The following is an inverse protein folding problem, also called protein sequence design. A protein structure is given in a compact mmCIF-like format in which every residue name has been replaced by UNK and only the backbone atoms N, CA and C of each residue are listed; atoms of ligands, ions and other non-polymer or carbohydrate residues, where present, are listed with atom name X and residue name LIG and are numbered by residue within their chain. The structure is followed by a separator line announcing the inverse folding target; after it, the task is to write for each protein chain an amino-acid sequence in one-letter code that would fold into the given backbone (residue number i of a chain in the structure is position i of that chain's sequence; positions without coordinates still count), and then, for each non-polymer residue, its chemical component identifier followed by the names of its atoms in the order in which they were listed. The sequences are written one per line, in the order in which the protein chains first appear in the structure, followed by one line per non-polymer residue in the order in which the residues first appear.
data_IF_521608589515
#
_entry.id   IF_521608589515
#
_cell.length_a   1.000
_cell.length_b   1.000
_cell.length_c   1.000
_cell.angle_alpha   90.00
_cell.angle_beta   90.00
_cell.angle_gamma   90.00
#
_symmetry.space_group_name_H-M   'P 1'
#
loop_
_entity.id
_entity.type
_entity.pdbx_description
1 polymer ?
#
# COMPACT_ATOMS: atom_id res chain seq x y z
N UNK A 1 -13.28 -15.93 -17.57
CA UNK A 1 -13.15 -14.84 -17.37
C UNK A 1 -11.61 -15.20 -16.39
N UNK A 2 -10.88 -14.61 -16.61
CA UNK A 2 -9.14 -14.64 -15.81
C UNK A 2 -10.10 -13.34 -14.52
N UNK A 3 -9.65 -14.53 -13.44
CA UNK A 3 -9.64 -13.24 -12.16
C UNK A 3 -9.28 -12.24 -12.40
N UNK A 4 -9.61 -11.05 -12.04
CA UNK A 4 -8.79 -9.74 -11.64
C UNK A 4 -7.93 -10.20 -10.78
N UNK A 5 -6.78 -9.41 -10.81
CA UNK A 5 -5.80 -9.43 -9.59
C UNK A 5 -6.66 -8.35 -8.40
N UNK A 6 -6.35 -8.65 -7.01
CA UNK A 6 -6.50 -8.12 -6.02
C UNK A 6 -6.21 -6.48 -6.04
N UNK A 7 -6.89 -5.42 -5.40
CA UNK A 7 -6.28 -4.19 -5.65
C UNK A 7 -4.92 -4.27 -4.25
N UNK A 8 -3.73 -4.08 -4.59
CA UNK A 8 -3.06 -3.60 -3.68
C UNK A 8 -3.19 -2.12 -2.74
N UNK A 9 -2.92 -2.74 -1.52
CA UNK A 9 -2.66 -1.38 -0.70
C UNK A 9 -1.51 -1.48 0.80
N UNK A 10 -0.79 -0.63 0.04
CA UNK A 10 0.09 -0.16 0.69
C UNK A 10 0.29 1.04 2.13
N UNK A 11 0.74 0.41 3.31
CA UNK A 11 0.84 1.54 4.51
C UNK A 11 2.31 1.32 5.06
N UNK A 12 3.01 2.31 6.03
CA UNK A 12 4.10 1.89 6.76
C UNK A 12 4.15 1.53 8.02
N UNK A 13 2.71 1.30 7.90
CA UNK A 13 2.46 0.05 9.22
C UNK A 13 0.63 0.08 9.21
N UNK A 14 0.02 0.10 10.76
CA UNK A 14 -1.35 0.02 10.49
C UNK A 14 -2.42 0.77 10.60
N UNK A 15 -1.81 1.78 10.09
CA UNK A 15 -2.61 3.30 10.33
C UNK A 15 -3.70 3.35 8.40
N UNK A 16 -2.97 2.57 7.66
CA UNK A 16 -3.64 2.58 6.25
C UNK A 16 -4.77 1.44 6.03
N UNK A 17 -5.23 0.34 6.91
CA UNK A 17 -6.20 -0.08 7.61
C UNK A 17 -7.60 0.52 7.62
N UNK A 18 -7.33 2.04 8.23
CA UNK A 18 -8.25 2.59 8.58
C UNK A 18 -9.31 3.31 7.31
N UNK A 19 -8.07 3.61 6.46
CA UNK A 19 -8.29 3.55 5.06
C UNK A 19 -9.12 2.47 4.43
N UNK A 20 -8.50 1.25 3.86
CA UNK A 20 -8.39 0.26 3.26
C UNK A 20 -10.13 -0.41 4.42
N UNK A 21 -10.78 0.00 5.19
CA UNK A 21 -12.00 -0.60 5.42
C UNK A 21 -13.38 0.46 4.96
N UNK A 22 -12.61 2.14 4.73
CA UNK A 22 -13.71 2.87 4.17
C UNK A 22 -13.70 2.34 3.03
N UNK A 23 -12.65 1.80 1.58
CA UNK A 23 -12.76 1.48 0.92
C UNK A 23 -12.85 0.20 0.47
N UNK A 24 -13.48 -0.83 1.33
CA UNK A 24 -14.49 -1.86 1.06
C UNK A 24 -15.54 -1.51 1.09
N UNK A 25 -15.91 -0.93 2.16
CA UNK A 25 -17.31 -0.53 2.47
C UNK A 25 -18.23 0.16 1.39
N UNK A 26 -17.60 1.05 0.51
CA UNK A 26 -18.03 1.58 -1.16
C UNK A 26 -17.74 0.72 -2.47
N UNK A 27 -16.53 -0.48 -2.30
CA UNK A 27 -16.19 -1.23 -3.20
C UNK A 27 -16.18 -2.72 -2.74
N UNK A 28 -17.47 -3.28 -2.33
CA UNK A 28 -16.88 -4.58 -1.81
C UNK A 28 -17.20 -5.26 -2.89
N UNK A 29 -17.19 -5.30 -3.82
CA UNK A 29 -17.07 -6.32 -5.27
C UNK A 29 -15.58 -6.64 -5.87
N UNK A 30 -14.40 -5.55 -4.92
CA UNK A 30 -12.78 -6.28 -5.41
C UNK A 30 -12.40 -6.90 -4.29
N UNK A 31 -11.11 -7.45 -4.71
CA UNK A 31 -10.59 -8.39 -3.57
C UNK A 31 -9.39 -7.10 -3.41
N UNK A 32 -8.67 -7.51 -2.32
CA UNK A 32 -7.90 -6.36 -1.73
C UNK A 32 -6.53 -7.08 -0.94
N UNK A 33 -5.15 -7.04 -1.51
CA UNK A 33 -3.85 -7.15 -0.65
C UNK A 33 -3.42 -5.62 0.20
N UNK A 34 -3.27 -6.28 1.47
CA UNK A 34 -2.95 -4.90 1.74
C UNK A 34 -1.52 -5.20 2.50
N UNK A 35 -0.34 -4.58 2.20
CA UNK A 35 1.01 -4.64 2.71
C UNK A 35 1.41 -3.34 3.50
N UNK A 36 1.71 -3.89 4.86
CA UNK A 36 2.00 -2.87 6.23
C UNK A 36 3.69 -3.30 6.34
N UNK A 37 4.59 -2.35 6.26
CA UNK A 37 5.85 -2.53 6.34
C UNK A 37 6.29 -1.85 7.84
N UNK A 38 5.58 -2.40 8.56
CA UNK A 38 5.56 -2.28 10.19
C UNK A 38 7.66 -2.45 10.72
N UNK A 39 8.48 -3.23 9.62
CA UNK A 39 9.51 -3.43 10.00
C UNK A 39 10.32 -2.10 10.25
N UNK A 40 9.72 -1.55 8.95
CA UNK A 40 10.34 -0.27 8.89
C UNK A 40 9.95 1.04 9.28
N UNK A 41 8.88 0.47 10.18
CA UNK A 41 8.38 1.63 10.70
C UNK A 41 8.89 2.61 11.96
N UNK A 42 8.75 4.13 12.01
CA UNK A 42 7.82 4.86 11.32
C UNK A 42 8.66 5.07 10.10
N UNK A 43 7.81 6.13 9.47
CA UNK A 43 8.56 6.45 7.81
C UNK A 43 8.73 8.10 7.97
N UNK A 44 7.79 8.20 9.06
CA UNK A 44 8.19 9.95 9.28
C UNK A 44 9.03 10.51 9.66
N UNK A 45 9.63 9.95 10.22
CA UNK A 45 10.99 10.06 10.66
C UNK A 45 12.59 9.69 9.45
N UNK A 46 12.31 9.38 8.62
CA UNK A 46 13.21 8.94 7.65
C UNK A 46 13.62 10.15 6.45
N UNK A 47 14.59 9.95 5.64
CA UNK A 47 14.80 11.02 4.51
C UNK A 47 13.75 10.45 3.25
N UNK A 48 13.79 11.68 2.71
CA UNK A 48 12.96 11.26 1.31
C UNK A 48 13.54 10.16 0.41
N UNK A 49 14.94 9.90 0.26
CA UNK A 49 15.15 8.88 -0.46
C UNK A 49 15.34 7.57 -0.02
N UNK A 50 15.35 7.52 1.94
CA UNK A 50 14.79 6.37 2.10
C UNK A 50 13.54 5.99 2.44
N UNK A 51 12.34 6.71 1.94
CA UNK A 51 11.17 6.56 2.18
C UNK A 51 10.79 6.30 0.57
N UNK A 52 11.54 7.26 -0.75
CA UNK A 52 10.69 6.60 -2.05
C UNK A 52 11.35 5.18 -2.20
N UNK A 53 12.83 4.83 -1.71
CA UNK A 53 13.40 3.63 -1.61
C UNK A 53 12.11 2.29 -1.53
N UNK A 54 11.98 2.68 -0.01
CA UNK A 54 10.90 1.58 0.62
C UNK A 54 9.77 2.01 -0.24
N UNK A 55 9.41 2.19 -0.47
CA UNK A 55 7.87 2.77 -0.77
C UNK A 55 7.78 1.98 -2.45
N UNK A 56 8.74 1.88 -3.29
CA UNK A 56 9.28 1.61 -4.56
C UNK A 56 9.45 0.05 -4.41
N UNK A 57 9.92 -0.45 -3.09
CA UNK A 57 9.95 -1.99 -2.68
C UNK A 57 8.84 -2.69 -2.46
N UNK A 58 7.65 -1.53 -2.04
CA UNK A 58 6.40 -2.10 -1.51
C UNK A 58 5.47 -2.36 -2.56
N UNK A 59 5.51 -1.22 -3.08
CA UNK A 59 4.52 -1.29 -4.79
C UNK A 59 5.10 -2.14 -5.51
N UNK A 60 6.34 -2.79 -6.21
CA UNK A 60 6.77 -3.67 -6.70
C UNK A 60 7.01 -4.83 -5.71
N UNK A 61 6.83 -5.48 -5.06
CA UNK A 61 6.20 -6.53 -3.96
C UNK A 61 4.99 -6.63 -4.83
N UNK A 62 3.88 -5.86 -4.15
CA UNK A 62 2.69 -5.78 -4.47
C UNK A 62 1.81 -6.30 -6.12
N UNK A 63 3.01 -5.56 -6.97
CA UNK A 63 2.72 -5.54 -8.40
C UNK A 63 3.00 -7.21 -9.04
N UNK A 64 4.29 -7.46 -8.30
CA UNK A 64 4.73 -8.75 -8.28
C UNK A 64 3.81 -9.99 -7.89
N UNK A 65 2.82 -9.57 -6.63
CA UNK A 65 1.50 -10.60 -6.26
C UNK A 65 0.42 -10.27 -7.13
N UNK A 66 0.35 -9.49 -8.20
CA UNK A 66 -0.92 -10.26 -9.42
C UNK A 66 -1.44 -8.91 -8.51
N UNK A 67 -1.43 -7.97 -8.30
CA UNK A 67 -1.84 -6.30 -8.07
C UNK A 67 -2.02 -5.55 -9.06
N UNK A 68 -2.76 -5.44 -10.05
CA UNK A 68 -2.85 -4.47 -11.35
C UNK A 68 -3.12 -3.25 -10.70
N UNK A 69 -3.59 -2.33 -9.82
CA UNK A 69 -3.23 -1.47 -9.04
C UNK A 69 -2.91 -1.22 -7.44
N UNK A 70 -1.96 -0.14 -7.75
CA UNK A 70 -1.71 -0.03 -6.46
C UNK A 70 -2.14 1.35 -5.46
N UNK A 71 -2.67 1.24 -4.21
CA UNK A 71 -3.01 2.14 -3.48
C UNK A 71 -1.99 2.76 -1.95
N UNK A 72 -1.16 3.83 -2.09
CA UNK A 72 -0.37 4.19 -1.32
C UNK A 72 -1.06 4.84 -0.10
N UNK A 73 -2.02 3.62 1.11
CA UNK A 73 -2.55 4.58 2.27
C UNK A 73 -1.38 5.21 3.05
N UNK A 74 -0.18 5.35 3.15
CA UNK A 74 0.52 6.07 4.29
C UNK A 74 0.94 7.80 3.86
N UNK A 75 0.20 8.40 4.36
CA UNK A 75 0.35 9.48 4.05
C UNK A 75 1.69 10.04 3.99
N UNK A 76 3.09 9.53 4.57
CA UNK A 76 4.27 10.26 4.04
C UNK A 76 4.89 9.22 2.93
N UNK A 77 4.17 8.47 3.03
CA UNK A 77 4.86 7.86 0.96
C UNK A 77 4.30 8.77 0.59
N UNK A 78 2.74 8.73 0.45
CA UNK A 78 2.61 9.83 -0.62
C UNK A 78 2.51 10.98 -0.68
N UNK A 79 3.32 11.39 -0.03
CA UNK A 79 4.05 13.03 0.21
C UNK A 79 5.44 12.95 -0.35
N UNK A 80 5.92 11.65 -0.42
CA UNK A 80 7.10 11.69 -1.06
C UNK A 80 7.79 10.40 -1.81
N UNK A 81 6.42 10.16 -2.78
CA UNK A 81 6.91 9.48 -3.70
C UNK A 81 6.42 9.79 -4.59
#
# INVERSE_FOLDING_TARGET
MEKKGSIGVFDSGFGGLTILKEIIKVMPEYDFLFLGDNARAPYGTRSFDIVYEYTRQCAKYLMDHNCPLVILACNTASAKA
#
